data_IF_387600971187
#
_entry.id   IF_387600971187
#
_cell.length_a   1.000
_cell.length_b   1.000
_cell.length_c   1.000
_cell.angle_alpha   90.00
_cell.angle_beta   90.00
_cell.angle_gamma   90.00
#
_symmetry.space_group_name_H-M   'P 1'
#
loop_
_entity.id
_entity.type
_entity.pdbx_description
1 polymer ?
#
# COMPACT_ATOMS: atom_id res chain seq x y z
N UNK A 1 -4.70 23.54 17.70
CA UNK A 1 -6.11 22.51 17.18
C UNK A 1 -5.93 21.28 18.06
N UNK A 2 -7.30 21.12 19.18
CA UNK A 2 -7.32 19.61 19.98
C UNK A 2 -7.13 18.84 19.02
N UNK A 3 -6.79 17.04 18.99
CA UNK A 3 -7.28 16.16 18.71
C UNK A 3 -8.69 16.28 18.56
N UNK A 4 -9.12 15.72 17.60
CA UNK A 4 -10.62 15.36 16.95
C UNK A 4 -11.04 13.93 16.45
N UNK A 5 -11.83 13.42 16.52
CA UNK A 5 -12.53 12.16 15.71
C UNK A 5 -13.77 12.86 15.67
N UNK A 6 -13.89 12.30 14.17
CA UNK A 6 -15.41 12.55 13.73
C UNK A 6 -15.80 11.69 13.37
N UNK A 7 -17.16 11.11 13.78
CA UNK A 7 -17.56 9.66 13.86
C UNK A 7 -19.42 10.14 13.32
N UNK A 8 -19.25 9.02 11.82
CA UNK A 8 -20.40 8.99 11.40
C UNK A 8 -20.40 9.89 9.90
N UNK A 9 -19.18 9.65 9.47
CA UNK A 9 -18.25 10.51 8.56
C UNK A 9 -19.48 9.71 7.01
N UNK A 10 -19.29 10.35 6.10
CA UNK A 10 -20.20 9.92 4.85
C UNK A 10 -19.46 10.21 3.58
N UNK A 11 -19.77 9.79 2.54
CA UNK A 11 -19.14 9.79 1.04
C UNK A 11 -19.12 11.15 0.59
N UNK A 12 -19.89 12.08 1.24
CA UNK A 12 -20.18 13.33 0.58
C UNK A 12 -19.31 14.46 1.00
N UNK A 13 -18.51 13.53 2.29
CA UNK A 13 -18.23 14.54 3.36
C UNK A 13 -16.60 14.61 2.92
N UNK A 14 -16.48 16.32 2.50
CA UNK A 14 -14.59 16.68 2.13
C UNK A 14 -13.30 15.74 2.69
N UNK A 15 -14.19 15.47 4.25
CA UNK A 15 -12.70 14.58 4.81
C UNK A 15 -12.88 12.97 4.76
N UNK A 16 -13.65 12.92 3.77
CA UNK A 16 -13.69 10.79 3.24
C UNK A 16 -12.55 11.16 2.12
N UNK A 17 -12.09 12.21 1.74
CA UNK A 17 -11.60 11.80 0.54
C UNK A 17 -10.59 12.98 0.45
N UNK A 18 -10.30 14.20 1.06
CA UNK A 18 -9.46 15.27 1.11
C UNK A 18 -8.21 14.87 2.12
N UNK A 19 -7.17 14.46 1.71
CA UNK A 19 -6.15 14.07 2.88
C UNK A 19 -5.98 15.46 3.66
N UNK A 20 -5.71 14.88 5.00
CA UNK A 20 -5.92 15.99 6.23
C UNK A 20 -4.30 15.90 7.34
N UNK A 21 -3.67 16.99 6.83
CA UNK A 21 -2.42 16.51 7.85
C UNK A 21 -2.39 17.12 9.43
N UNK A 22 -4.06 17.80 9.48
CA UNK A 22 -4.27 18.10 10.72
C UNK A 22 -4.75 16.85 11.84
N UNK A 23 -4.34 17.18 13.01
CA UNK A 23 -4.58 16.26 14.72
C UNK A 23 -6.55 15.86 13.95
N UNK A 24 -6.85 15.27 13.43
CA UNK A 24 -8.34 14.85 12.53
C UNK A 24 -8.32 13.65 12.42
N UNK A 25 -9.26 12.53 12.53
CA UNK A 25 -9.80 11.11 12.08
C UNK A 25 -10.92 11.18 12.09
N UNK A 26 -11.52 10.70 10.70
CA UNK A 26 -12.88 10.31 10.16
C UNK A 26 -13.02 9.03 10.62
N UNK A 27 -14.11 8.14 10.96
CA UNK A 27 -14.56 7.11 10.92
C UNK A 27 -15.73 6.92 10.16
N UNK A 28 -15.77 6.19 9.04
CA UNK A 28 -17.04 5.49 8.50
C UNK A 28 -17.61 4.37 9.35
N UNK A 29 -18.63 4.56 9.37
CA UNK A 29 -19.12 3.09 9.81
C UNK A 29 -19.45 2.40 8.38
N UNK A 30 -19.40 0.83 8.22
CA UNK A 30 -19.80 0.21 7.36
C UNK A 30 -20.20 -1.50 7.68
N UNK A 31 -21.32 -1.76 7.21
CA UNK A 31 -21.45 -3.18 7.13
C UNK A 31 -21.01 -4.21 6.77
N UNK A 32 -20.43 -5.17 7.50
CA UNK A 32 -19.51 -6.24 6.78
C UNK A 32 -18.45 -6.12 6.26
N UNK A 33 -17.83 -6.96 5.73
CA UNK A 33 -16.20 -6.89 5.36
C UNK A 33 -16.19 -6.68 3.46
N UNK A 34 -17.18 -7.12 2.99
CA UNK A 34 -17.16 -6.08 1.58
C UNK A 34 -17.26 -4.58 1.58
N UNK A 35 -17.91 -4.01 2.24
CA UNK A 35 -18.40 -2.79 2.65
C UNK A 35 -17.21 -1.65 3.11
N UNK A 36 -16.37 -2.67 4.00
CA UNK A 36 -15.25 -2.29 4.75
C UNK A 36 -13.71 -1.84 3.49
N UNK A 37 -13.69 -3.00 3.11
CA UNK A 37 -12.91 -3.18 1.77
C UNK A 37 -12.91 -2.26 0.79
N UNK A 38 -14.50 -1.81 0.51
CA UNK A 38 -14.97 -1.33 -0.82
C UNK A 38 -14.57 0.49 0.18
N UNK A 39 -14.90 0.77 1.11
CA UNK A 39 -14.81 2.12 2.06
C UNK A 39 -13.61 2.49 1.81
N UNK A 40 -12.61 1.08 2.30
CA UNK A 40 -11.03 1.41 2.30
C UNK A 40 -10.38 2.19 0.71
N UNK A 41 -10.93 1.36 -0.09
CA UNK A 41 -10.16 1.45 -1.60
C UNK A 41 -10.98 2.62 -2.21
N UNK A 42 -11.89 3.27 -1.84
CA UNK A 42 -12.93 3.68 -1.81
C UNK A 42 -11.59 5.74 -1.44
N UNK A 43 -10.89 5.62 -2.00
CA UNK A 43 -9.99 7.25 -1.95
C UNK A 43 -8.73 7.34 -2.93
N UNK A 44 -8.55 8.01 -3.62
CA UNK A 44 -6.74 8.24 -4.40
C UNK A 44 -5.30 7.80 -3.80
N UNK A 45 -5.53 7.92 -2.81
CA UNK A 45 -4.64 7.24 -1.35
C UNK A 45 -4.05 5.97 -1.75
N UNK A 46 -2.85 5.22 -1.34
CA UNK A 46 -2.57 3.82 -1.01
C UNK A 46 -1.07 4.02 -0.64
N UNK A 47 -0.74 4.78 0.45
CA UNK A 47 0.53 4.56 0.91
C UNK A 47 0.77 3.41 1.85
N UNK A 48 -0.15 3.04 3.08
CA UNK A 48 -0.12 2.26 4.22
C UNK A 48 -1.27 1.91 4.44
N UNK A 49 -1.85 0.89 4.69
CA UNK A 49 -2.67 0.25 5.90
C UNK A 49 -2.83 -0.47 6.72
N UNK A 50 -3.87 -0.55 7.21
CA UNK A 50 -4.27 -1.63 8.80
C UNK A 50 -5.22 -2.58 8.50
N UNK A 51 -5.39 -3.90 8.97
CA UNK A 51 -6.78 -4.70 9.11
C UNK A 51 -6.65 -5.23 10.29
N UNK A 52 -7.50 -4.81 11.42
CA UNK A 52 -7.10 -5.32 12.62
C UNK A 52 -8.56 -5.95 12.83
N UNK A 53 -8.28 -7.47 13.28
CA UNK A 53 -8.96 -8.68 13.76
C UNK A 53 -8.72 -9.75 14.81
N UNK A 54 -9.49 -10.08 15.55
CA UNK A 54 -9.35 -11.18 16.59
C UNK A 54 -9.27 -12.35 15.57
N UNK A 55 -9.58 -12.93 14.58
CA UNK A 55 -9.34 -13.69 13.08
C UNK A 55 -7.99 -13.74 12.69
N UNK A 56 -7.17 -14.24 12.48
CA UNK A 56 -5.60 -13.10 11.83
C UNK A 56 -6.01 -13.98 10.49
N UNK A 57 -6.80 -15.16 10.21
CA UNK A 57 -6.73 -15.45 8.81
C UNK A 57 -7.77 -14.23 7.95
N UNK A 58 -9.14 -13.95 8.53
CA UNK A 58 -9.44 -13.52 7.95
C UNK A 58 -8.88 -12.04 8.30
N UNK A 59 -8.24 -11.14 9.11
CA UNK A 59 -7.76 -9.92 8.71
C UNK A 59 -6.95 -9.64 7.95
N UNK A 60 -5.80 -11.37 7.42
CA UNK A 60 -5.06 -11.04 6.23
C UNK A 60 -5.54 -11.28 4.70
N UNK A 61 -7.08 -11.74 4.99
CA UNK A 61 -8.10 -11.81 3.94
C UNK A 61 -8.09 -10.59 3.66
N UNK A 62 -8.39 -9.68 4.35
CA UNK A 62 -8.52 -8.02 4.52
C UNK A 62 -6.88 -7.08 3.52
N UNK A 63 -6.44 -7.67 4.60
CA UNK A 63 -5.01 -7.05 3.91
C UNK A 63 -4.63 -7.28 2.62
N UNK A 64 -4.88 -8.21 1.60
CA UNK A 64 -4.41 -8.61 0.52
C UNK A 64 -5.49 -7.67 -0.14
N UNK A 65 -6.40 -6.95 -0.26
CA UNK A 65 -7.53 -7.31 -0.83
C UNK A 65 -7.55 -5.45 -0.69
N UNK A 66 -7.03 -4.73 -0.02
CA UNK A 66 -6.83 -3.14 0.71
C UNK A 66 -5.83 -2.98 -0.85
N UNK A 67 -5.85 -2.05 -1.30
CA UNK A 67 -4.75 -1.18 -2.15
C UNK A 67 -4.24 0.02 -1.96
N UNK A 68 -2.92 -0.65 -1.55
CA UNK A 68 -2.47 -0.22 -0.43
C UNK A 68 -0.77 -0.60 -0.72
N UNK A 69 0.72 0.10 -1.28
CA UNK A 69 1.97 -0.25 -0.90
C UNK A 69 2.65 -0.63 0.53
N UNK A 70 1.67 -0.69 1.37
CA UNK A 70 2.22 -1.11 2.37
C UNK A 70 0.75 -1.60 3.36
N UNK A 71 0.43 -2.83 3.89
CA UNK A 71 -0.73 -3.45 4.25
C UNK A 71 -0.54 -4.39 5.89
N UNK A 72 -0.79 -3.87 7.01
CA UNK A 72 -0.37 -4.24 8.44
C UNK A 72 -1.48 -5.14 8.67
N UNK A 73 -1.50 -6.92 9.24
CA UNK A 73 -2.53 -6.77 9.75
C UNK A 73 -2.22 -7.02 11.55
N UNK A 74 -3.01 -6.31 12.57
CA UNK A 74 -2.79 -6.35 14.06
C UNK A 74 -1.73 -5.34 14.13
N UNK A 75 -1.39 -4.58 13.27
CA UNK A 75 -0.23 -3.67 13.79
C UNK A 75 -0.35 -2.09 12.66
N UNK A 76 0.19 -0.97 13.51
CA UNK A 76 -0.09 0.28 13.33
C UNK A 76 0.63 0.32 11.84
N UNK A 77 -0.30 1.52 11.02
CA UNK A 77 0.26 2.22 9.82
C UNK A 77 1.59 2.71 9.79
N UNK A 78 1.72 3.05 11.10
CA UNK A 78 3.38 4.38 10.82
C UNK A 78 4.24 2.90 11.43
N UNK A 79 4.75 1.88 10.64
CA UNK A 79 5.75 0.87 10.78
C UNK A 79 6.89 0.72 9.72
N UNK A 80 8.16 1.30 9.51
CA UNK A 80 8.59 0.72 8.38
C UNK A 80 10.12 0.16 9.29
N UNK A 81 10.59 -0.44 7.75
CA UNK A 81 11.64 -1.39 8.26
C UNK A 81 13.23 -0.87 7.19
N UNK A 82 14.07 -0.63 6.90
CA UNK A 82 15.01 -0.01 6.02
C UNK A 82 14.99 -1.04 4.91
N UNK A 83 15.30 -2.55 5.18
CA UNK A 83 14.91 -3.57 4.35
C UNK A 83 13.75 -3.97 3.80
N UNK A 84 12.97 -3.34 4.11
CA UNK A 84 11.64 -3.61 3.14
C UNK A 84 11.17 -2.51 2.13
N UNK A 85 10.44 -2.91 1.33
CA UNK A 85 10.11 -2.36 -0.03
C UNK A 85 8.85 -1.51 0.13
N UNK A 86 9.69 0.03 0.51
CA UNK A 86 8.47 1.10 1.13
C UNK A 86 7.90 2.01 0.05
N UNK A 87 6.89 2.42 -0.04
CA UNK A 87 5.70 3.02 -0.86
C UNK A 87 4.53 2.81 -1.53
N UNK A 88 3.79 3.66 -1.89
CA UNK A 88 2.68 3.89 -2.03
C UNK A 88 1.91 3.22 -3.57
N UNK A 89 0.68 2.87 -3.82
CA UNK A 89 0.13 3.11 -4.95
C UNK A 89 -0.93 4.45 -5.05
N UNK A 90 -1.59 3.87 -6.40
CA UNK A 90 -2.34 5.14 -6.39
C UNK A 90 -1.42 6.26 -6.53
N UNK A 91 -2.11 7.70 -5.99
CA UNK A 91 -1.73 9.62 -5.87
C UNK A 91 -0.44 9.02 -4.95
N UNK A 92 -0.56 7.99 -3.77
CA UNK A 92 1.15 7.99 -2.46
C UNK A 92 2.09 7.72 -3.63
N UNK A 93 2.06 7.72 -4.51
CA UNK A 93 3.47 7.17 -5.81
C UNK A 93 3.91 6.34 -6.56
N UNK A 94 4.52 6.41 -7.02
CA UNK A 94 5.73 5.11 -7.62
C UNK A 94 6.95 4.95 -7.30
N UNK A 95 6.96 3.47 -7.65
CA UNK A 95 8.55 2.56 -7.22
C UNK A 95 7.92 2.08 -6.07
N UNK A 96 9.24 1.57 -5.36
CA UNK A 96 9.40 1.21 -4.22
C UNK A 96 10.74 1.77 -3.72
N UNK A 97 11.15 2.21 -2.33
CA UNK A 97 12.35 2.20 -1.94
C UNK A 97 12.58 1.28 -0.50
N UNK A 98 13.63 1.15 -0.43
CA UNK A 98 14.32 0.55 0.90
C UNK A 98 14.88 -0.57 0.52
N UNK A 99 15.87 -1.60 0.55
CA UNK A 99 16.64 -2.73 0.77
C UNK A 99 16.63 -2.81 -0.93
N UNK A 100 16.38 -3.99 -1.49
CA UNK A 100 16.70 -4.71 -2.92
C UNK A 100 15.99 -3.73 -3.99
N UNK A 101 14.44 -3.18 -3.64
CA UNK A 101 13.74 -2.36 -4.62
C UNK A 101 14.35 -1.33 -4.13
N UNK A 102 14.93 -0.27 -4.15
CA UNK A 102 16.05 0.67 -4.04
C UNK A 102 16.90 0.39 -4.75
N UNK A 103 17.57 -0.69 -5.10
CA UNK A 103 18.65 -1.01 -5.69
C UNK A 103 18.11 -1.04 -6.99
N UNK A 104 17.22 -2.27 -7.44
CA UNK A 104 16.60 -1.74 -8.37
C UNK A 104 15.83 -0.89 -9.33
N UNK A 105 15.58 0.38 -8.16
CA UNK A 105 15.52 1.26 -8.64
C UNK A 105 16.00 2.57 -9.36
N UNK A 106 17.61 2.20 -9.07
CA UNK A 106 18.58 3.18 -9.64
C UNK A 106 19.61 2.38 -10.52
N UNK A 107 18.95 0.78 -10.92
CA UNK A 107 19.94 -0.32 -11.92
C UNK A 107 19.13 -0.70 -13.05
N UNK A 108 19.36 -0.73 -14.20
CA UNK A 108 18.92 -1.77 -15.44
C UNK A 108 19.85 -2.90 -15.60
N UNK A 109 18.67 -3.52 -15.26
CA UNK A 109 19.04 -5.44 -15.76
C UNK A 109 19.55 -5.33 -17.23
N UNK A 110 20.99 -5.86 -17.64
CA UNK A 110 21.79 -6.01 -18.72
C UNK A 110 22.01 -7.50 -19.34
N UNK A 111 21.52 -7.98 -20.31
CA UNK A 111 22.03 -9.59 -20.44
C UNK A 111 23.23 -9.54 -21.57
N UNK A 112 24.28 -9.91 -21.41
CA UNK A 112 25.67 -10.22 -21.75
C UNK A 112 25.69 -11.59 -21.95
N UNK A 113 26.11 -11.94 -23.52
CA UNK A 113 26.48 -13.15 -23.92
C UNK A 113 27.53 -13.13 -24.69
N UNK A 114 28.41 -13.84 -24.42
CA UNK A 114 30.08 -14.14 -25.29
C UNK A 114 29.96 -15.17 -25.44
N UNK A 115 30.54 -15.39 -26.44
CA UNK A 115 30.61 -16.35 -27.61
C UNK A 115 31.75 -16.80 -27.72
N UNK A 116 32.52 -17.63 -27.52
CA UNK A 116 34.05 -17.97 -27.80
C UNK A 116 34.26 -18.66 -28.75
N UNK A 117 33.41 -19.24 -29.46
CA UNK A 117 33.68 -20.25 -30.26
C UNK A 117 32.67 -19.82 -31.66
N UNK A 118 33.20 -20.02 -33.05
CA UNK A 118 32.47 -19.60 -34.07
C UNK A 118 30.81 -20.74 -33.97
N UNK A 119 30.03 -20.48 -34.13
CA UNK A 119 28.42 -21.20 -33.99
C UNK A 119 28.28 -21.16 -35.26
N UNK A 120 28.44 -22.55 -35.70
CA UNK A 120 28.01 -23.70 -37.13
C UNK A 120 26.49 -23.54 -36.57
N UNK A 121 25.37 -22.97 -37.91
CA UNK A 121 24.10 -22.87 -38.37
C UNK A 121 24.06 -23.88 -39.38
N UNK A 122 23.15 -24.82 -39.39
CA UNK A 122 22.71 -25.89 -39.63
C UNK A 122 22.19 -25.35 -41.47
N UNK A 123 22.45 -24.44 -41.92
CA UNK A 123 22.11 -23.50 -43.57
C UNK A 123 23.75 -23.92 -44.02
#
# INVERSE_FOLDING_TARGET
MPTTVLDHVTREMKIHHEESFGPVKPIVRVQGVEAAIDCANDNPYGLSAAAFGRDIGRAMQVAQRIESGICHSNGPTVHDEAQMPFGGTKDSGYGRFGGKAGIEAFTELRWITVQTTPRQYPF
#
